data_IF_144265770546
#
_entry.id   IF_144265770546
#
_cell.length_a   1.000
_cell.length_b   1.000
_cell.length_c   1.000
_cell.angle_alpha   90.00
_cell.angle_beta   90.00
_cell.angle_gamma   90.00
#
_symmetry.space_group_name_H-M   'P 1'
#
loop_
_entity.id
_entity.type
_entity.pdbx_description
1 polymer ?
#
# COMPACT_ATOMS: atom_id res chain seq x y z
N UNK A 1 -4.42 6.57 22.39
CA UNK A 1 -5.79 6.90 22.72
C UNK A 1 -6.93 6.94 21.53
N UNK A 2 -6.90 7.63 20.25
CA UNK A 2 -7.50 7.81 19.22
C UNK A 2 -7.06 6.00 18.60
N UNK A 3 -6.11 5.63 18.23
CA UNK A 3 -5.82 4.66 17.26
C UNK A 3 -6.42 3.15 17.61
N UNK A 4 -6.95 3.28 19.48
CA UNK A 4 -7.93 2.18 19.40
C UNK A 4 -8.93 2.72 19.55
N UNK A 5 -9.94 3.62 19.29
CA UNK A 5 -11.10 4.18 19.15
C UNK A 5 -11.14 3.70 17.96
N UNK A 6 -11.03 3.83 16.83
CA UNK A 6 -10.78 3.59 15.43
C UNK A 6 -10.86 2.02 15.35
N UNK A 7 -10.48 1.09 16.24
CA UNK A 7 -10.72 -0.26 16.14
C UNK A 7 -11.66 -0.85 17.40
N UNK A 8 -11.74 -0.07 18.02
CA UNK A 8 -12.63 -0.40 18.95
C UNK A 8 -14.23 -0.36 18.38
N UNK A 9 -14.28 1.00 17.28
CA UNK A 9 -15.54 1.46 16.59
C UNK A 9 -16.17 -0.09 15.78
N UNK A 10 -15.24 -1.08 15.40
CA UNK A 10 -15.56 -1.85 14.92
C UNK A 10 -15.19 -3.35 15.83
N UNK A 11 -15.05 -3.81 17.22
CA UNK A 11 -15.08 -4.40 17.75
C UNK A 11 -13.49 -4.94 17.52
N UNK A 12 -12.79 -4.38 17.56
CA UNK A 12 -11.57 -5.32 17.43
C UNK A 12 -10.38 -4.62 18.44
N UNK A 13 -9.66 -5.14 19.17
CA UNK A 13 -9.12 -5.15 19.91
C UNK A 13 -7.94 -3.88 19.43
N UNK A 14 -7.46 -3.48 21.02
CA UNK A 14 -6.38 -2.39 20.46
C UNK A 14 -4.96 -3.49 20.12
N UNK A 15 -3.77 -2.04 19.66
CA UNK A 15 -2.00 -3.52 20.15
C UNK A 15 -2.21 -3.85 21.41
N UNK A 16 -1.21 -4.85 21.66
CA UNK A 16 -1.74 -5.12 22.36
C UNK A 16 0.08 -4.80 23.12
N UNK A 17 0.27 -4.74 24.39
CA UNK A 17 1.00 -3.82 25.46
C UNK A 17 2.58 -3.75 24.72
N UNK A 18 2.76 -5.08 24.37
CA UNK A 18 4.17 -5.08 23.84
C UNK A 18 4.44 -4.73 22.50
N UNK A 19 3.66 -4.25 22.11
CA UNK A 19 3.61 -3.36 20.16
C UNK A 19 4.31 -1.92 20.45
N UNK A 20 4.10 -1.24 21.79
CA UNK A 20 4.48 0.03 21.97
C UNK A 20 5.80 0.13 22.50
N UNK A 21 6.33 -1.03 22.87
CA UNK A 21 8.00 -1.23 22.83
C UNK A 21 8.86 -0.87 22.36
N UNK A 22 8.77 -0.79 20.92
CA UNK A 22 9.78 -0.92 19.42
C UNK A 22 8.68 0.17 18.91
N UNK A 23 9.62 1.06 18.61
CA UNK A 23 9.02 1.93 17.58
C UNK A 23 8.65 1.74 16.16
N UNK A 24 8.99 1.39 15.41
CA UNK A 24 9.06 0.45 14.34
C UNK A 24 7.93 -0.53 14.44
N UNK A 25 7.79 -1.01 15.32
CA UNK A 25 6.32 -2.58 15.46
C UNK A 25 5.74 -1.23 15.41
N UNK A 26 5.51 -0.56 16.11
CA UNK A 26 4.36 0.21 16.59
C UNK A 26 4.10 1.28 15.03
N UNK A 27 4.76 1.81 14.48
CA UNK A 27 4.77 2.69 13.17
C UNK A 27 4.19 1.64 12.10
N UNK A 28 4.14 0.39 12.04
CA UNK A 28 3.94 -0.54 11.45
C UNK A 28 2.64 -0.54 11.51
N UNK A 29 2.03 -0.88 12.72
CA UNK A 29 1.07 -1.15 13.05
C UNK A 29 0.20 0.15 12.61
N UNK A 30 0.50 1.17 12.82
CA UNK A 30 -0.24 2.45 12.12
C UNK A 30 -0.29 2.49 10.67
N UNK A 31 1.11 2.27 10.04
CA UNK A 31 0.61 2.29 8.56
C UNK A 31 -0.43 1.60 8.41
N UNK A 32 -0.13 0.17 8.92
CA UNK A 32 -1.48 -0.84 8.26
C UNK A 32 -2.37 -0.71 8.19
N UNK A 33 -3.51 -0.65 9.68
CA UNK A 33 -4.37 0.26 9.79
C UNK A 33 -4.49 1.26 8.97
N UNK A 34 -3.75 1.98 8.52
CA UNK A 34 -3.69 3.35 7.75
C UNK A 34 -4.23 3.04 6.62
N UNK A 35 -3.82 2.00 6.17
CA UNK A 35 -4.06 1.27 4.46
C UNK A 35 -5.08 0.49 4.57
N UNK A 36 -5.79 -0.08 5.98
CA UNK A 36 -7.00 -0.66 5.78
C UNK A 36 -8.05 0.27 5.99
N UNK A 37 -8.28 1.10 6.81
CA UNK A 37 -9.09 2.25 7.49
C UNK A 37 -9.58 3.04 5.68
N UNK A 38 -8.03 3.32 5.27
CA UNK A 38 -8.65 4.45 4.16
C UNK A 38 -8.20 3.48 2.65
N UNK A 39 -8.57 2.34 2.47
CA UNK A 39 -8.43 1.24 1.59
C UNK A 39 -9.72 2.32 0.47
N UNK A 40 -9.04 2.21 -1.00
CA UNK A 40 -10.05 2.88 -2.33
C UNK A 40 -9.93 4.42 -2.20
N UNK A 41 -9.61 5.33 -1.13
CA UNK A 41 -8.79 6.53 -0.88
C UNK A 41 -8.28 7.55 -1.60
N UNK A 42 -7.14 6.52 -2.37
CA UNK A 42 -6.21 6.63 -2.85
C UNK A 42 -4.88 7.32 -2.03
N UNK A 43 -4.99 7.20 -0.75
CA UNK A 43 -3.93 8.16 0.33
C UNK A 43 -2.81 7.20 0.11
N UNK A 44 -2.83 5.78 0.09
CA UNK A 44 -1.41 4.79 -0.20
C UNK A 44 -0.75 5.64 -1.03
N UNK A 45 -0.64 6.17 -2.35
CA UNK A 45 -0.37 6.49 -3.26
C UNK A 45 0.85 7.36 -2.61
N UNK A 46 0.01 8.37 -1.96
CA UNK A 46 1.13 9.46 -0.97
C UNK A 46 1.58 9.17 -0.05
N UNK A 47 1.00 8.18 0.64
CA UNK A 47 1.75 7.63 1.85
C UNK A 47 3.19 7.14 2.08
N UNK A 48 3.23 6.02 0.72
CA UNK A 48 4.81 5.32 0.82
C UNK A 48 5.29 6.03 -0.10
N UNK A 49 5.05 7.19 -0.66
CA UNK A 49 6.02 8.40 -1.29
C UNK A 49 6.48 9.75 -0.11
N UNK A 50 5.44 9.47 0.74
CA UNK A 50 6.01 10.70 1.98
C UNK A 50 6.62 9.80 2.57
N UNK A 51 6.42 7.99 3.58
CA UNK A 51 7.26 7.90 4.21
C UNK A 51 8.85 7.05 3.54
N UNK A 52 8.60 7.25 2.32
CA UNK A 52 10.45 6.78 1.82
C UNK A 52 9.77 5.67 1.45
N UNK A 53 9.25 4.56 1.27
CA UNK A 53 8.54 3.07 0.95
C UNK A 53 8.45 3.04 0.09
N UNK A 54 7.75 3.93 -1.25
CA UNK A 54 6.77 3.36 -2.55
C UNK A 54 8.06 2.65 -3.41
N UNK A 55 9.58 2.81 -3.27
CA UNK A 55 10.58 1.60 -4.12
C UNK A 55 10.51 0.16 -3.58
N UNK A 56 10.22 0.28 -2.30
CA UNK A 56 10.73 -1.59 -1.36
C UNK A 56 9.11 -1.73 -1.53
N UNK A 57 8.10 -1.20 -0.78
CA UNK A 57 6.51 -1.77 -0.22
C UNK A 57 6.16 -2.15 -1.56
N UNK A 58 5.61 -0.68 -2.18
CA UNK A 58 4.57 -1.22 -3.16
C UNK A 58 5.53 -1.49 -4.78
N UNK A 59 6.42 -1.06 -4.86
CA UNK A 59 7.43 -1.23 -5.76
C UNK A 59 7.65 -2.65 -6.69
N UNK A 60 7.79 -3.19 -5.59
CA UNK A 60 8.84 -4.03 -5.36
C UNK A 60 8.13 -5.93 -5.47
N UNK A 61 6.83 -5.67 -6.05
CA UNK A 61 5.91 -6.44 -6.13
C UNK A 61 5.91 -7.92 -7.73
N UNK A 62 6.91 -8.14 -7.71
CA UNK A 62 7.10 -9.03 -8.75
C UNK A 62 5.66 -10.50 -8.91
N UNK A 63 4.86 -10.60 -7.22
CA UNK A 63 4.05 -11.27 -7.01
C UNK A 63 2.99 -11.04 -6.50
N UNK A 64 2.07 -10.59 -7.97
CA UNK A 64 0.90 -10.59 -7.65
C UNK A 64 -0.10 -11.85 -6.46
N UNK A 65 -0.43 -11.31 -5.10
CA UNK A 65 -1.54 -12.07 -4.68
C UNK A 65 -2.74 -12.26 -5.17
N UNK A 66 -3.65 -13.14 -4.95
CA UNK A 66 -4.73 -12.88 -5.21
C UNK A 66 -5.27 -14.10 -4.25
N UNK A 67 -6.69 -13.96 -3.95
CA UNK A 67 -7.68 -14.98 -3.23
C UNK A 67 -8.09 -15.82 -3.59
N UNK A 68 -7.81 -17.35 -3.77
CA UNK A 68 -8.25 -18.08 -4.35
C UNK A 68 -9.30 -19.05 -3.55
N UNK A 69 -11.27 -18.59 -3.77
CA UNK A 69 -12.14 -19.15 -2.76
C UNK A 69 -12.03 -20.42 -3.47
N UNK A 70 -11.99 -21.66 -2.34
CA UNK A 70 -12.64 -23.12 -2.55
C UNK A 70 -13.86 -23.00 -3.22
N UNK A 71 -14.24 -23.36 -4.42
CA UNK A 71 -15.53 -23.50 -4.86
C UNK A 71 -16.21 -24.80 -4.30
N UNK A 72 -15.54 -25.68 -3.69
CA UNK A 72 -16.28 -26.54 -2.84
C UNK A 72 -16.74 -26.30 -1.47
N UNK A 73 -17.55 -26.07 -1.11
CA UNK A 73 -18.58 -25.64 -0.33
C UNK A 73 -18.75 -26.39 0.90
N UNK A 74 -17.53 -27.38 0.78
CA UNK A 74 -17.69 -27.98 2.12
C UNK A 74 -17.03 -27.34 3.48
N UNK A 75 -16.65 -26.45 2.78
CA UNK A 75 -16.19 -25.44 4.29
C UNK A 75 -16.40 -24.11 3.88
N UNK A 76 -16.85 -23.77 5.05
CA UNK A 76 -17.49 -22.89 5.98
C UNK A 76 -16.25 -21.20 6.19
N UNK A 77 -17.21 -19.88 5.59
CA UNK A 77 -16.21 -18.93 5.98
C UNK A 77 -15.97 -18.94 7.14
N UNK A 78 -14.55 -18.77 7.44
CA UNK A 78 -13.84 -18.70 8.58
C UNK A 78 -13.22 -19.88 9.00
N UNK A 79 -12.89 -21.10 8.19
CA UNK A 79 -12.10 -22.31 7.80
C UNK A 79 -10.90 -21.58 7.40
N UNK A 80 -9.54 -22.03 7.91
CA UNK A 80 -8.22 -21.24 7.45
C UNK A 80 -8.45 -22.13 5.93
N UNK A 81 -8.95 -23.56 5.51
CA UNK A 81 -9.33 -23.55 4.06
C UNK A 81 -9.78 -22.95 2.94
N UNK A 82 -10.91 -21.93 3.48
CA UNK A 82 -11.41 -21.69 2.50
C UNK A 82 -11.07 -20.31 1.76
N UNK A 83 -9.81 -19.77 2.32
CA UNK A 83 -8.86 -19.05 1.91
C UNK A 83 -8.10 -19.23 1.48
N UNK A 84 -7.20 -19.22 0.15
CA UNK A 84 -6.13 -19.85 0.04
C UNK A 84 -5.35 -18.24 -1.06
N UNK A 85 -4.13 -17.99 -0.25
CA UNK A 85 -3.47 -17.03 -0.99
C UNK A 85 -2.53 -17.68 -2.12
N UNK A 86 -2.98 -17.11 -3.15
CA UNK A 86 -2.01 -17.82 -4.53
C UNK A 86 -1.64 -16.46 -5.27
N UNK A 87 -0.13 -17.09 -5.56
CA UNK A 87 0.25 -16.33 -6.52
C UNK A 87 -0.37 -16.55 -8.13
N UNK A 88 -0.77 -14.84 -8.52
CA UNK A 88 -1.00 -15.20 -9.79
C UNK A 88 -0.56 -14.95 -10.59
N UNK A 89 -0.59 -16.19 -11.83
CA UNK A 89 0.02 -16.10 -12.83
C UNK A 89 0.27 -15.23 -13.83
N UNK A 90 1.56 -14.33 -14.09
CA UNK A 90 1.69 -13.35 -14.60
C UNK A 90 1.70 -13.09 -16.13
N UNK A 91 1.32 -14.31 -16.65
CA UNK A 91 1.47 -14.60 -18.35
C UNK A 91 0.15 -13.11 -18.99
N UNK A 92 -0.76 -12.79 -18.19
CA UNK A 92 -1.91 -11.74 -18.54
C UNK A 92 -1.46 -10.71 -17.14
N UNK A 93 -0.74 -10.37 -16.72
CA UNK A 93 -0.72 -9.26 -15.52
C UNK A 93 0.62 -8.48 -16.21
N UNK A 94 0.64 -7.42 -16.34
CA UNK A 94 2.08 -6.32 -16.75
C UNK A 94 2.91 -6.25 -15.03
N UNK A 95 4.01 -6.81 -15.03
CA UNK A 95 4.72 -6.22 -13.91
C UNK A 95 4.36 -4.72 -13.77
N UNK A 96 4.84 -4.86 -12.46
CA UNK A 96 4.55 -2.95 -11.88
C UNK A 96 6.29 -2.71 -11.97
N UNK A 97 5.96 -1.84 -12.93
CA UNK A 97 7.07 -1.22 -13.08
C UNK A 97 7.19 -0.08 -11.91
N UNK A 98 8.59 0.23 -11.36
CA UNK A 98 8.92 0.91 -10.27
C UNK A 98 10.06 1.54 -10.39
N UNK A 99 9.82 2.91 -11.25
CA UNK A 99 11.25 3.69 -11.32
C UNK A 99 11.44 4.65 -10.46
N UNK A 100 13.12 4.68 -9.30
CA UNK A 100 13.15 6.23 -8.88
C UNK A 100 12.27 7.69 -9.05
N UNK A 101 12.11 8.20 -10.50
CA UNK A 101 11.61 8.90 -10.77
C UNK A 101 10.08 8.67 -10.55
N UNK A 102 9.79 7.84 -10.04
CA UNK A 102 8.27 7.67 -9.72
C UNK A 102 7.73 7.98 -8.52
N UNK A 103 8.57 8.19 -7.92
CA UNK A 103 8.17 8.77 -6.63
C UNK A 103 7.82 10.32 -6.66
N UNK A 104 8.18 10.76 -7.36
CA UNK A 104 7.66 11.95 -8.21
C UNK A 104 7.02 12.57 -9.32
N UNK A 105 5.69 12.93 -9.16
CA UNK A 105 5.15 13.38 -10.12
C UNK A 105 5.84 14.00 -11.15
N UNK A 106 5.59 13.83 -12.99
CA UNK A 106 5.98 15.11 -13.37
C UNK A 106 5.31 16.33 -13.67
N UNK A 107 5.76 17.26 -13.79
CA UNK A 107 5.53 18.82 -14.02
C UNK A 107 4.57 18.95 -15.30
N UNK A 108 3.66 19.16 -15.22
CA UNK A 108 3.02 19.15 -16.63
C UNK A 108 3.67 20.13 -17.81
N UNK A 109 3.74 19.58 -18.55
CA UNK A 109 4.70 20.89 -19.76
C UNK A 109 4.16 22.26 -19.78
N UNK A 110 2.87 22.06 -19.77
CA UNK A 110 2.00 23.43 -19.42
C UNK A 110 2.27 24.41 -19.01
N UNK A 111 2.74 24.33 -17.29
CA UNK A 111 3.37 24.65 -16.41
C UNK A 111 4.99 25.13 -16.46
N UNK A 112 5.59 23.91 -17.09
CA UNK A 112 7.04 24.24 -17.58
C UNK A 112 6.89 25.51 -18.58
N UNK A 113 6.44 25.48 -19.17
CA UNK A 113 6.27 26.46 -20.44
C UNK A 113 5.74 28.19 -19.56
N UNK A 114 4.55 28.27 -18.55
CA UNK A 114 4.35 29.54 -17.86
C UNK A 114 5.70 29.79 -17.16
N UNK A 115 6.40 28.79 -16.94
CA UNK A 115 7.78 29.24 -15.60
C UNK A 115 9.04 28.63 -16.12
N UNK A 116 9.84 29.45 -17.12
CA UNK A 116 10.95 29.24 -17.90
C UNK A 116 12.25 28.47 -17.24
N UNK A 117 12.00 29.11 -16.34
CA UNK A 117 13.21 28.90 -14.77
C UNK A 117 12.82 27.95 -14.27
N UNK A 118 12.06 26.75 -14.16
CA UNK A 118 11.36 26.05 -13.40
C UNK A 118 12.17 24.34 -14.21
N UNK A 119 12.45 23.80 -13.63
CA UNK A 119 12.97 22.72 -14.00
C UNK A 119 12.36 21.49 -13.61
N UNK A 120 12.14 20.18 -14.32
CA UNK A 120 11.51 19.02 -13.86
C UNK A 120 11.88 18.13 -12.88
N UNK A 121 11.19 17.32 -12.31
CA UNK A 121 11.33 16.62 -11.59
C UNK A 121 12.34 15.66 -11.62
N UNK A 122 13.19 15.10 -10.67
CA UNK A 122 14.81 14.48 -11.42
C UNK A 122 14.34 13.05 -11.90
N UNK A 123 14.71 12.71 -12.99
CA UNK A 123 14.31 12.01 -13.76
C UNK A 123 13.49 11.56 -15.18
N UNK A 124 12.61 12.65 -15.27
CA UNK A 124 11.44 13.32 -16.23
C UNK A 124 12.28 14.32 -16.82
N UNK A 125 11.88 13.85 -18.22
CA UNK A 125 12.59 14.95 -19.44
C UNK A 125 11.26 16.37 -19.53
N UNK A 126 12.17 17.12 -20.30
CA UNK A 126 11.36 18.50 -19.57
C UNK A 126 10.40 18.54 -21.29
#
# INVERSE_FOLDING_TARGET
KYFNMIRYRVGLPGPALGDFNEVERFEQIIRNERQVELFNEGYRYFDTRRWGTYLTEDANTSNWQGLDVQKDRTDVAGNPGFWNIVTIDQQNIRDRVALPKMVFMPISHSELLKVPSMDQNPGWDR
#
